data_IF_011630145292
#
_entry.id   IF_011630145292
#
_cell.length_a   1.000
_cell.length_b   1.000
_cell.length_c   1.000
_cell.angle_alpha   90.00
_cell.angle_beta   90.00
_cell.angle_gamma   90.00
#
_symmetry.space_group_name_H-M   'P 1'
#
loop_
_entity.id
_entity.type
_entity.pdbx_description
1 polymer ?
#
# COMPACT_ATOMS: atom_id res chain seq x y z
N UNK A 1 -30.43 6.77 36.10
CA UNK A 1 -29.93 7.29 35.06
C UNK A 1 -29.25 6.31 34.17
N UNK A 2 -29.99 5.96 33.23
CA UNK A 2 -29.74 5.03 31.78
C UNK A 2 -28.84 6.00 31.05
N UNK A 3 -27.19 5.34 31.16
CA UNK A 3 -26.54 5.65 30.25
C UNK A 3 -26.47 5.68 28.83
N UNK A 4 -26.83 6.58 28.28
CA UNK A 4 -26.70 6.83 26.75
C UNK A 4 -25.66 5.92 25.90
N UNK A 5 -26.04 4.78 25.43
CA UNK A 5 -24.70 4.04 24.70
C UNK A 5 -23.61 5.50 24.18
N UNK A 6 -22.77 5.41 23.84
CA UNK A 6 -21.69 5.92 22.67
C UNK A 6 -22.41 5.15 21.27
N UNK A 7 -22.40 6.46 20.43
CA UNK A 7 -22.68 6.50 19.12
C UNK A 7 -21.63 5.35 18.63
N UNK A 8 -22.26 4.40 17.51
CA UNK A 8 -21.24 3.67 17.25
C UNK A 8 -20.55 3.62 15.90
N UNK A 9 -20.79 5.30 15.37
CA UNK A 9 -20.40 6.04 14.42
C UNK A 9 -18.52 6.84 14.83
N UNK A 10 -18.77 7.06 16.53
CA UNK A 10 -18.35 7.67 17.41
C UNK A 10 -17.20 7.03 17.69
N UNK A 11 -17.33 5.74 17.68
CA UNK A 11 -16.68 4.95 18.44
C UNK A 11 -15.55 3.95 17.00
N UNK A 12 -16.14 4.18 15.50
CA UNK A 12 -15.97 4.15 14.45
C UNK A 12 -14.80 4.74 14.59
N UNK A 13 -14.88 6.40 14.36
CA UNK A 13 -14.17 7.56 13.65
C UNK A 13 -12.83 7.10 15.38
N UNK A 14 -13.15 6.98 16.35
CA UNK A 14 -12.52 7.42 17.34
C UNK A 14 -11.33 5.65 17.05
N UNK A 15 -11.40 4.84 17.02
CA UNK A 15 -11.05 3.17 16.48
C UNK A 15 -9.90 4.33 15.72
N UNK A 16 -10.47 4.54 14.07
CA UNK A 16 -9.49 4.95 13.34
C UNK A 16 -8.33 5.64 13.53
N UNK A 17 -8.67 6.51 14.37
CA UNK A 17 -7.93 7.90 14.28
C UNK A 17 -6.82 7.04 15.43
N UNK A 18 -7.28 6.14 16.08
CA UNK A 18 -6.36 5.26 17.49
C UNK A 18 -5.34 4.88 16.77
N UNK A 19 -6.08 3.79 15.85
CA UNK A 19 -5.24 3.09 15.09
C UNK A 19 -3.83 3.93 13.98
N UNK A 20 -3.99 5.11 13.57
CA UNK A 20 -3.33 5.64 12.95
C UNK A 20 -2.01 6.15 13.58
N UNK A 21 -2.27 5.99 15.42
CA UNK A 21 -1.27 6.51 16.12
C UNK A 21 -0.24 5.01 16.79
N UNK A 22 0.91 5.26 16.72
CA UNK A 22 1.98 4.70 17.61
C UNK A 22 1.44 4.08 18.88
N UNK A 23 1.53 3.23 19.43
CA UNK A 23 0.84 2.58 20.70
C UNK A 23 0.98 3.26 21.98
N UNK A 24 2.64 3.46 21.82
CA UNK A 24 3.22 4.72 22.65
C UNK A 24 2.60 6.25 22.87
N UNK A 25 2.09 6.72 21.73
CA UNK A 25 2.02 7.94 21.45
C UNK A 25 0.71 8.52 22.58
N UNK A 26 0.86 9.97 23.48
CA UNK A 26 0.27 10.29 24.51
C UNK A 26 -1.64 10.55 23.90
N UNK A 27 -1.24 10.93 22.48
CA UNK A 27 -2.46 11.72 21.96
C UNK A 27 -3.60 10.39 21.71
N UNK A 28 -3.15 9.00 22.19
CA UNK A 28 -4.23 8.31 22.30
C UNK A 28 -5.36 8.33 23.90
N UNK A 29 -4.28 8.75 24.84
CA UNK A 29 -5.13 9.29 25.95
C UNK A 29 -6.27 9.65 25.77
N UNK A 30 -5.48 11.63 25.24
CA UNK A 30 -5.88 12.48 25.11
C UNK A 30 -7.71 12.13 24.39
N UNK A 31 -7.52 11.62 23.43
CA UNK A 31 -8.83 11.07 22.47
C UNK A 31 -9.77 10.60 23.44
N UNK A 32 -9.16 9.52 23.94
CA UNK A 32 -10.21 8.66 25.08
C UNK A 32 -10.85 9.70 26.47
N UNK A 33 -9.86 10.44 26.49
CA UNK A 33 -10.62 11.51 27.57
C UNK A 33 -11.28 12.57 26.96
N UNK A 34 -11.10 13.03 26.06
CA UNK A 34 -11.66 14.14 25.49
C UNK A 34 -13.31 13.11 24.91
N UNK A 35 -13.46 12.10 24.08
CA UNK A 35 -14.50 10.87 23.89
C UNK A 35 -15.37 10.87 24.93
N UNK A 36 -14.68 10.61 26.37
CA UNK A 36 -15.53 10.35 27.74
C UNK A 36 -15.77 11.35 27.99
N UNK A 37 -15.62 12.87 28.54
CA UNK A 37 -15.78 13.69 28.02
C UNK A 37 -17.11 14.77 27.64
N UNK A 38 -17.37 14.31 26.20
CA UNK A 38 -18.13 14.47 25.42
C UNK A 38 -19.43 13.85 25.55
N UNK A 39 -19.10 12.62 25.85
CA UNK A 39 -20.79 11.77 25.63
C UNK A 39 -21.14 11.48 27.64
N UNK A 40 -20.27 11.98 28.43
CA UNK A 40 -20.01 11.81 29.75
C UNK A 40 -20.33 10.46 30.48
N UNK A 41 -19.01 9.92 30.02
CA UNK A 41 -18.66 8.51 30.46
C UNK A 41 -17.67 8.34 30.92
N UNK A 42 -17.42 7.10 31.57
CA UNK A 42 -15.94 7.03 32.01
C UNK A 42 -14.96 6.76 30.99
N UNK A 43 -13.61 6.81 31.32
CA UNK A 43 -12.80 6.87 30.36
C UNK A 43 -12.57 4.92 29.97
N UNK A 44 -13.20 4.21 30.90
CA UNK A 44 -13.16 3.00 31.21
C UNK A 44 -14.33 2.16 29.97
N UNK A 45 -15.47 3.11 29.92
CA UNK A 45 -16.32 2.71 29.43
C UNK A 45 -16.41 3.00 27.98
N UNK A 46 -15.42 4.19 27.52
CA UNK A 46 -14.71 4.12 26.16
C UNK A 46 -13.93 3.31 25.72
N UNK A 47 -13.38 2.88 26.74
CA UNK A 47 -11.94 1.63 26.71
C UNK A 47 -12.90 0.79 26.17
N UNK A 48 -13.65 0.04 26.85
CA UNK A 48 -14.55 -1.27 26.76
C UNK A 48 -15.48 -1.29 25.43
N UNK A 49 -15.83 0.03 24.96
CA UNK A 49 -16.63 -0.03 23.60
C UNK A 49 -15.54 -0.58 22.99
N UNK A 50 -14.42 0.31 22.64
CA UNK A 50 -13.51 0.52 21.60
C UNK A 50 -12.90 -1.50 21.67
N UNK A 51 -12.84 -1.88 22.71
CA UNK A 51 -12.36 -3.47 22.64
C UNK A 51 -13.79 -4.49 22.30
N UNK A 52 -14.62 -3.99 22.54
CA UNK A 52 -15.78 -4.81 22.18
C UNK A 52 -16.29 -4.44 20.42
N UNK A 53 -15.24 -3.46 20.12
CA UNK A 53 -15.64 -2.98 18.85
C UNK A 53 -14.97 -3.76 17.72
N UNK A 54 -16.07 -5.14 17.12
CA UNK A 54 -15.23 -5.99 16.20
C UNK A 54 -14.83 -5.21 14.34
N UNK A 55 -13.66 -5.14 14.57
CA UNK A 55 -13.59 -4.64 12.85
C UNK A 55 -13.33 -5.72 12.21
N UNK A 56 -13.96 -6.16 10.62
CA UNK A 56 -13.14 -7.15 9.81
C UNK A 56 -11.49 -7.48 9.74
N UNK A 57 -10.92 -7.86 10.17
CA UNK A 57 -9.62 -8.01 10.34
C UNK A 57 -9.63 -8.00 8.57
N UNK A 58 -8.49 -6.74 8.39
CA UNK A 58 -7.49 -7.44 7.30
C UNK A 58 -6.81 -8.54 6.83
N UNK A 59 -7.86 -8.90 5.38
CA UNK A 59 -6.92 -10.55 5.33
C UNK A 59 -5.67 -10.36 4.93
N UNK A 60 -5.22 -8.88 4.60
CA UNK A 60 -3.52 -9.14 4.31
C UNK A 60 -3.22 -7.91 4.99
N UNK A 61 -1.66 -8.42 5.21
CA UNK A 61 -0.66 -7.38 6.07
C UNK A 61 -0.73 -5.69 5.54
N UNK A 62 -0.56 -4.61 6.84
CA UNK A 62 -0.57 -3.71 5.96
C UNK A 62 0.73 -2.89 5.07
N UNK A 63 1.72 -3.79 5.17
CA UNK A 63 2.78 -3.89 3.82
C UNK A 63 2.51 -4.56 2.03
N UNK A 64 0.90 -5.12 2.24
CA UNK A 64 0.82 -5.90 1.25
C UNK A 64 0.67 -4.67 0.03
N UNK A 65 1.18 -5.43 -0.91
CA UNK A 65 1.53 -4.90 -2.41
C UNK A 65 2.39 -3.50 -2.35
N UNK A 66 3.28 -3.45 -1.85
CA UNK A 66 3.89 -2.20 -1.45
C UNK A 66 5.59 -3.31 -1.86
N UNK A 67 6.80 -2.24 -2.95
CA UNK A 67 7.63 -3.01 -3.40
C UNK A 67 8.60 -2.60 -2.70
N UNK A 68 9.32 -3.49 -1.88
CA UNK A 68 10.11 -3.43 -1.02
C UNK A 68 11.86 -3.03 -1.31
N UNK A 69 12.10 -3.06 -2.25
CA UNK A 69 13.61 -3.12 -2.52
C UNK A 69 13.22 -1.59 -3.24
N UNK A 70 12.78 -1.05 -3.61
CA UNK A 70 12.25 0.44 -3.96
C UNK A 70 11.21 1.32 -3.93
N UNK A 71 10.80 2.63 -4.09
CA UNK A 71 9.45 3.03 -4.33
C UNK A 71 8.33 2.34 -5.47
N UNK A 72 7.24 2.61 -5.02
CA UNK A 72 6.54 1.95 -5.80
C UNK A 72 6.15 2.96 -7.24
N UNK A 73 6.59 4.20 -6.91
CA UNK A 73 6.64 5.08 -8.11
C UNK A 73 7.89 4.46 -9.44
N UNK A 74 8.95 4.06 -8.21
CA UNK A 74 10.25 3.96 -9.68
C UNK A 74 9.40 2.35 -10.20
N UNK A 75 9.03 1.27 -9.52
CA UNK A 75 8.19 0.16 -9.72
C UNK A 75 7.25 0.47 -10.94
N UNK A 76 6.52 1.40 -10.68
CA UNK A 76 5.06 1.28 -11.88
C UNK A 76 6.16 1.36 -13.29
N UNK A 77 7.16 3.06 -12.92
CA UNK A 77 8.13 3.36 -14.30
C UNK A 77 8.45 2.03 -14.63
N UNK A 78 9.43 1.36 -14.18
CA UNK A 78 9.99 0.37 -14.90
C UNK A 78 9.41 -0.76 -15.52
N UNK A 79 7.96 -1.02 -14.66
CA UNK A 79 6.83 -2.20 -15.39
C UNK A 79 6.91 -1.04 -16.67
N UNK A 80 6.54 0.18 -16.70
CA UNK A 80 6.11 0.68 -17.98
C UNK A 80 6.62 0.68 -18.85
N UNK A 81 8.26 0.68 -18.62
CA UNK A 81 9.32 0.77 -19.79
C UNK A 81 9.20 -0.89 -20.12
N UNK A 82 9.56 -1.62 -19.54
CA UNK A 82 9.14 -3.14 -19.67
C UNK A 82 7.68 -3.80 -20.61
N UNK A 83 6.95 -3.06 -20.51
CA UNK A 83 5.84 -3.21 -21.04
C UNK A 83 5.64 -2.48 -22.82
N UNK A 84 6.47 -1.57 -22.57
CA UNK A 84 6.70 -0.46 -23.95
C UNK A 84 7.31 -1.61 -24.32
N UNK A 85 8.43 -1.89 -23.75
CA UNK A 85 9.45 -2.70 -25.21
C UNK A 85 8.86 -3.98 -25.31
N UNK A 86 8.44 -4.74 -24.32
CA UNK A 86 7.09 -5.81 -25.24
C UNK A 86 6.08 -5.78 -26.23
N UNK A 87 5.19 -4.55 -26.23
CA UNK A 87 4.90 -3.97 -27.01
C UNK A 87 5.97 -3.60 -28.51
N UNK A 88 6.48 -2.89 -28.05
CA UNK A 88 7.30 -2.26 -29.80
C UNK A 88 7.89 -3.18 -29.77
N UNK A 89 8.50 -4.52 -29.48
CA UNK A 89 8.90 -5.74 -30.04
C UNK A 89 7.80 -7.13 -30.62
N UNK A 90 6.60 -6.51 -30.61
CA UNK A 90 5.42 -7.20 -30.93
C UNK A 90 5.73 -7.29 -32.10
N UNK A 91 5.73 -8.73 -33.20
CA UNK A 91 5.67 -9.05 -34.20
C UNK A 91 4.21 -9.19 -35.07
N UNK A 92 4.38 -9.45 -36.54
CA UNK A 92 2.98 -9.36 -36.91
C UNK A 92 2.08 -10.82 -36.15
N UNK A 93 2.73 -12.01 -35.61
CA UNK A 93 1.97 -12.86 -35.21
C UNK A 93 1.58 -12.86 -33.68
N UNK A 94 1.41 -11.41 -32.85
CA UNK A 94 1.61 -11.25 -31.77
C UNK A 94 2.19 -11.76 -30.58
N UNK A 95 3.33 -12.02 -31.21
CA UNK A 95 4.79 -12.65 -30.06
C UNK A 95 5.45 -11.04 -29.76
N UNK A 96 6.07 -11.21 -28.54
CA UNK A 96 6.74 -10.12 -28.38
C UNK A 96 8.10 -10.77 -27.19
N UNK A 97 8.96 -9.89 -26.92
CA UNK A 97 9.99 -10.50 -26.27
C UNK A 97 9.36 -10.73 -24.64
N UNK A 98 9.96 -11.51 -24.01
CA UNK A 98 10.12 -11.71 -22.91
C UNK A 98 10.58 -11.08 -21.59
N UNK A 99 9.47 -11.44 -20.45
CA UNK A 99 9.79 -10.56 -19.03
C UNK A 99 11.04 -10.61 -18.80
N UNK A 100 11.71 -11.93 -18.70
CA UNK A 100 13.67 -11.94 -18.30
C UNK A 100 14.29 -11.48 -19.08
N UNK A 101 13.92 -11.36 -21.11
CA UNK A 101 14.88 -10.72 -21.87
C UNK A 101 14.71 -9.01 -22.12
N UNK A 102 13.25 -8.46 -21.64
CA UNK A 102 12.95 -7.34 -21.67
C UNK A 102 13.55 -7.00 -20.16
N UNK A 103 13.91 -7.34 -18.99
CA UNK A 103 14.29 -7.46 -17.94
C UNK A 103 16.15 -6.81 -18.44
N UNK A 104 16.54 -8.19 -18.92
CA UNK A 104 18.02 -7.73 -19.33
C UNK A 104 17.84 -6.42 -19.96
N UNK A 105 17.74 -6.51 -21.03
CA UNK A 105 17.41 -5.38 -21.83
C UNK A 105 17.66 -4.02 -20.99
N UNK A 106 16.50 -3.75 -20.43
CA UNK A 106 16.99 -2.74 -19.84
C UNK A 106 17.68 -2.50 -18.33
N UNK A 107 18.55 -3.40 -17.85
CA UNK A 107 19.48 -3.18 -17.46
C UNK A 107 20.52 -3.41 -17.37
N UNK A 108 21.04 -3.86 -18.58
CA UNK A 108 22.56 -4.20 -19.04
C UNK A 108 22.65 -2.65 -20.51
N UNK A 109 21.61 -2.24 -21.49
CA UNK A 109 21.28 -1.33 -22.53
C UNK A 109 21.11 0.28 -21.87
N UNK A 110 19.87 -0.18 -21.00
CA UNK A 110 18.96 0.97 -20.60
C UNK A 110 17.97 1.58 -22.37
N UNK A 111 17.31 2.26 -21.15
CA UNK A 111 16.58 3.36 -22.34
C UNK A 111 16.82 4.60 -22.21
N UNK A 112 16.59 5.59 -22.89
CA UNK A 112 16.72 6.81 -23.30
C UNK A 112 15.08 7.34 -23.67
N UNK A 113 14.99 8.36 -22.56
CA UNK A 113 13.38 8.92 -22.48
C UNK A 113 13.58 10.12 -21.92
N UNK A 114 13.41 11.11 -22.69
CA UNK A 114 13.57 12.43 -22.27
C UNK A 114 15.03 13.26 -22.17
N UNK A 115 15.77 12.40 -22.94
CA UNK A 115 17.32 12.79 -22.82
C UNK A 115 18.05 12.19 -21.25
N UNK A 116 17.36 11.31 -21.01
CA UNK A 116 17.45 10.83 -19.48
C UNK A 116 17.84 9.01 -19.75
N UNK A 117 19.16 8.61 -19.40
CA UNK A 117 19.22 7.16 -19.97
C UNK A 117 18.57 6.52 -18.37
N UNK A 118 17.44 5.52 -18.80
CA UNK A 118 17.18 4.99 -17.38
C UNK A 118 17.89 3.60 -17.24
N UNK A 119 18.29 3.22 -16.58
CA UNK A 119 19.31 1.84 -16.53
C UNK A 119 19.24 1.43 -14.57
N UNK A 120 18.08 1.06 -14.42
CA UNK A 120 17.97 -0.26 -13.16
C UNK A 120 19.17 -1.12 -12.68
N UNK A 121 19.65 -1.32 -11.77
CA UNK A 121 21.13 -2.01 -11.12
C UNK A 121 20.35 -3.33 -11.50
N UNK A 122 21.36 -3.83 -11.78
CA UNK A 122 21.51 -5.10 -11.96
C UNK A 122 20.92 -6.37 -10.95
N UNK A 123 19.88 -7.42 -11.31
CA UNK A 123 19.22 -7.91 -10.20
C UNK A 123 18.25 -7.14 -9.32
N UNK A 124 17.92 -6.11 -9.37
CA UNK A 124 16.79 -5.37 -9.23
C UNK A 124 15.38 -5.66 -9.21
N UNK A 125 15.52 -5.99 -10.63
CA UNK A 125 13.92 -6.78 -10.92
C UNK A 125 13.74 -7.74 -11.25
N UNK A 126 13.38 -8.78 -10.67
CA UNK A 126 13.00 -10.04 -10.85
C UNK A 126 12.29 -10.31 -11.30
N UNK A 127 12.05 -11.41 -12.49
CA UNK A 127 10.96 -11.49 -13.29
C UNK A 127 9.63 -12.03 -12.48
N UNK A 128 9.36 -12.73 -11.12
CA UNK A 128 8.20 -13.00 -10.60
C UNK A 128 7.15 -11.74 -10.14
N UNK A 129 8.71 -10.78 -9.62
CA UNK A 129 8.25 -9.65 -9.10
C UNK A 129 6.91 -8.67 -10.27
N UNK A 130 8.01 -8.78 -11.54
CA UNK A 130 7.78 -7.99 -12.65
C UNK A 130 6.45 -8.26 -13.04
N UNK A 131 6.29 -9.36 -13.34
CA UNK A 131 5.35 -10.15 -14.10
C UNK A 131 3.75 -9.79 -13.20
N UNK A 132 3.85 -9.92 -11.55
CA UNK A 132 2.64 -9.61 -10.66
C UNK A 132 2.57 -8.25 -10.40
N UNK A 133 3.86 -7.17 -11.13
CA UNK A 133 3.07 -6.12 -10.76
C UNK A 133 2.45 -5.37 -12.31
N UNK A 134 3.48 -5.96 -13.30
CA UNK A 134 2.70 -5.82 -14.76
C UNK A 134 0.99 -6.26 -14.88
N UNK A 135 0.64 -7.80 -14.28
CA UNK A 135 -0.63 -7.91 -14.34
C UNK A 135 -1.43 -7.00 -13.60
N UNK A 136 -1.17 -6.44 -12.13
CA UNK A 136 -1.66 -5.26 -11.45
C UNK A 136 -1.95 -4.23 -12.20
N UNK A 137 -1.36 -3.84 -12.97
CA UNK A 137 -0.95 -2.53 -13.75
C UNK A 137 -1.54 -2.41 -15.06
N UNK A 138 -2.09 -3.52 -15.11
CA UNK A 138 -2.88 -4.00 -16.53
C UNK A 138 -2.15 -3.67 -17.53
N UNK A 139 -1.03 -3.84 -17.94
CA UNK A 139 0.56 -4.01 -18.69
C UNK A 139 0.80 -5.44 -19.11
#
# INVERSE_FOLDING_TARGET
MTKKPIPTEVIVGLYHQITNLSAKNPQRKALISETALAFNVSNSTVRRALKNYRQPSSMFRSDYNRPRKISMEEMQRYCELIAALKIRSTNRKGKHLSTPRAIWILENHGIDLEGKRIIPPKGLLTKPTVNRYLKRLGL
#
